data_IF_019903022968
#
_entry.id   IF_019903022968
#
_cell.length_a   1.000
_cell.length_b   1.000
_cell.length_c   1.000
_cell.angle_alpha   90.00
_cell.angle_beta   90.00
_cell.angle_gamma   90.00
#
_symmetry.space_group_name_H-M   'P 1'
#
loop_
_entity.id
_entity.type
_entity.pdbx_description
1 polymer ?
#
# COMPACT_ATOMS: atom_id res chain seq x y z
N UNK A 1 -30.78 40.30 -28.95
CA UNK A 1 -30.63 39.38 -29.62
C UNK A 1 -28.79 38.89 -29.45
N UNK A 2 -27.81 40.22 -29.44
CA UNK A 2 -26.54 40.34 -29.07
C UNK A 2 -26.66 39.61 -27.72
N UNK A 3 -27.23 40.24 -26.85
CA UNK A 3 -27.09 39.77 -25.48
C UNK A 3 -27.02 38.32 -25.57
N UNK A 4 -28.36 37.26 -25.54
CA UNK A 4 -28.68 36.07 -25.71
C UNK A 4 -27.54 35.30 -26.60
N UNK A 5 -26.90 35.78 -27.72
CA UNK A 5 -25.77 35.21 -28.28
C UNK A 5 -24.85 34.99 -27.10
N UNK A 6 -24.53 36.27 -26.93
CA UNK A 6 -22.95 35.90 -25.52
C UNK A 6 -22.95 35.32 -24.75
N UNK A 7 -24.06 35.39 -23.97
CA UNK A 7 -24.36 33.70 -22.77
C UNK A 7 -24.54 32.91 -23.00
N UNK A 8 -25.09 32.17 -24.90
CA UNK A 8 -24.64 30.94 -25.51
C UNK A 8 -23.49 30.60 -25.49
N UNK A 9 -22.60 32.12 -25.68
CA UNK A 9 -21.18 31.41 -26.11
C UNK A 9 -20.29 31.35 -24.92
N UNK A 10 -20.82 31.87 -23.90
CA UNK A 10 -19.93 31.94 -22.94
C UNK A 10 -20.59 30.22 -21.91
N UNK A 11 -21.47 30.03 -22.25
CA UNK A 11 -21.82 28.43 -21.64
C UNK A 11 -21.38 27.51 -22.51
N UNK A 12 -21.27 27.43 -24.28
CA UNK A 12 -20.38 26.11 -24.65
C UNK A 12 -18.86 26.45 -24.02
N UNK A 13 -18.19 27.48 -24.21
CA UNK A 13 -16.78 27.48 -23.75
C UNK A 13 -16.76 26.87 -22.15
N UNK A 14 -17.68 27.07 -21.40
CA UNK A 14 -17.38 27.09 -19.84
C UNK A 14 -17.94 25.15 -19.84
N UNK A 15 -18.77 24.17 -21.33
CA UNK A 15 -18.72 23.35 -21.29
C UNK A 15 -17.68 22.46 -21.95
N UNK A 16 -16.76 23.07 -22.59
CA UNK A 16 -15.51 23.07 -23.46
C UNK A 16 -14.15 22.63 -22.49
N UNK A 17 -14.24 23.28 -21.47
CA UNK A 17 -13.47 23.47 -20.24
C UNK A 17 -13.55 21.85 -19.44
N UNK A 18 -14.69 21.93 -18.98
CA UNK A 18 -14.90 20.87 -18.31
C UNK A 18 -15.12 18.98 -19.01
N UNK A 19 -14.90 19.21 -19.75
CA UNK A 19 -14.95 18.03 -21.13
C UNK A 19 -13.29 17.57 -21.77
N UNK A 20 -12.60 18.77 -21.51
CA UNK A 20 -11.25 18.95 -21.57
C UNK A 20 -10.12 18.07 -20.34
N UNK A 21 -10.54 18.76 -19.12
CA UNK A 21 -9.81 18.46 -17.91
C UNK A 21 -10.30 16.77 -17.56
N UNK A 22 -11.73 16.80 -18.31
CA UNK A 22 -12.02 14.88 -17.86
C UNK A 22 -11.04 14.40 -18.68
N UNK A 23 -10.70 14.45 -19.80
CA UNK A 23 -9.71 13.86 -21.13
C UNK A 23 -8.58 14.14 -20.43
N UNK A 24 -7.97 14.97 -19.69
CA UNK A 24 -6.42 15.28 -19.30
C UNK A 24 -6.73 14.06 -18.57
N UNK A 25 -6.98 13.60 -17.42
CA UNK A 25 -7.42 12.56 -16.39
C UNK A 25 -7.21 11.39 -16.44
N UNK A 26 -7.64 10.73 -18.00
CA UNK A 26 -8.82 9.48 -17.88
C UNK A 26 -7.21 8.69 -18.26
N UNK A 27 -6.16 8.77 -18.43
CA UNK A 27 -5.47 7.44 -18.67
C UNK A 27 -4.68 7.99 -16.80
N UNK A 28 -4.29 8.59 -16.01
CA UNK A 28 -3.95 8.40 -14.82
C UNK A 28 -5.50 7.74 -13.77
N UNK A 29 -6.43 8.17 -14.11
CA UNK A 29 -7.85 7.62 -13.47
C UNK A 29 -7.55 6.27 -13.50
N UNK A 30 -7.83 5.82 -14.98
CA UNK A 30 -7.65 4.76 -15.52
C UNK A 30 -7.02 3.86 -14.80
N UNK A 31 -5.21 4.06 -14.49
CA UNK A 31 -4.32 3.10 -13.53
C UNK A 31 -4.57 3.24 -12.19
N UNK A 32 -5.03 4.47 -11.49
CA UNK A 32 -5.37 4.22 -10.00
C UNK A 32 -6.91 3.45 -10.14
N UNK A 33 -7.81 3.61 -10.77
CA UNK A 33 -9.15 2.27 -10.22
C UNK A 33 -8.12 0.51 -10.68
N UNK A 34 -7.09 0.44 -11.63
CA UNK A 34 -6.78 -0.56 -11.22
C UNK A 34 -5.90 -0.64 -10.48
N UNK A 35 -5.97 -0.07 -9.29
CA UNK A 35 -4.56 -0.06 -8.34
C UNK A 35 -3.29 0.22 -8.60
N UNK A 36 -2.79 0.20 -10.12
CA UNK A 36 -1.51 0.86 -10.56
C UNK A 36 -1.22 1.85 -10.02
N UNK A 37 -0.82 2.03 -8.61
CA UNK A 37 -0.83 3.50 -7.67
C UNK A 37 0.75 4.28 -8.14
N UNK A 38 1.40 3.83 -8.50
CA UNK A 38 3.00 3.89 -8.86
C UNK A 38 2.74 4.44 -10.44
N UNK A 39 2.28 3.80 -11.44
CA UNK A 39 2.23 4.41 -12.81
C UNK A 39 0.95 5.93 -12.67
N UNK A 40 -0.13 5.60 -11.89
CA UNK A 40 -1.08 6.58 -11.49
C UNK A 40 -0.08 7.72 -10.98
N UNK A 41 0.35 8.23 -9.98
CA UNK A 41 1.01 9.04 -9.34
C UNK A 41 2.25 9.57 -10.74
N UNK A 42 2.76 8.75 -11.39
CA UNK A 42 3.67 9.40 -12.31
C UNK A 42 2.79 9.58 -13.47
N UNK A 43 1.41 9.40 -13.62
CA UNK A 43 0.80 9.90 -14.74
C UNK A 43 0.21 11.56 -14.08
N UNK A 44 -0.52 11.22 -12.68
CA UNK A 44 -0.72 12.86 -11.97
C UNK A 44 0.08 13.73 -11.59
N UNK A 45 1.27 13.07 -11.72
CA UNK A 45 2.86 14.33 -11.17
C UNK A 45 2.85 15.17 -12.25
N UNK A 46 3.00 14.65 -13.53
CA UNK A 46 2.80 15.16 -15.13
C UNK A 46 1.93 16.35 -14.94
N UNK A 47 0.18 16.20 -14.94
CA UNK A 47 -0.46 16.76 -14.67
C UNK A 47 -0.67 18.23 -14.06
N UNK A 48 -0.16 17.19 -12.62
CA UNK A 48 0.29 18.80 -11.88
C UNK A 48 0.96 19.65 -12.44
N UNK A 49 2.12 19.81 -13.02
CA UNK A 49 2.94 20.41 -13.56
C UNK A 49 2.85 21.71 -14.70
N UNK A 50 1.57 20.81 -15.64
CA UNK A 50 0.53 21.51 -16.47
C UNK A 50 -0.47 22.54 -15.97
N UNK A 51 -1.51 21.50 -15.44
CA UNK A 51 -2.61 22.67 -14.78
C UNK A 51 -2.65 21.76 -13.88
N UNK A 52 -2.08 22.48 -12.19
CA UNK A 52 -2.46 22.00 -10.77
C UNK A 52 -4.08 22.20 -10.53
N UNK A 53 -4.88 21.63 -10.12
CA UNK A 53 -6.23 21.61 -10.02
C UNK A 53 -6.36 20.79 -8.48
N UNK A 54 -7.52 20.46 -7.25
CA UNK A 54 -7.50 20.12 -6.32
C UNK A 54 -7.65 18.67 -6.60
N UNK A 55 -8.52 18.34 -7.97
CA UNK A 55 -8.77 16.85 -7.59
C UNK A 55 -7.52 16.29 -8.52
N UNK A 56 -6.78 16.49 -9.62
CA UNK A 56 -5.49 16.04 -9.68
C UNK A 56 -4.24 15.54 -8.40
N UNK A 57 -4.17 17.00 -7.52
CA UNK A 57 -3.12 16.93 -6.43
C UNK A 57 -4.05 15.73 -5.38
N UNK A 58 -5.02 15.53 -5.04
CA UNK A 58 -5.92 14.95 -4.48
C UNK A 58 -5.77 13.47 -5.07
N UNK A 59 -5.69 13.16 -6.15
CA UNK A 59 -5.63 11.96 -6.65
C UNK A 59 -4.11 11.09 -6.68
N UNK A 60 -3.16 12.63 -6.77
CA UNK A 60 -1.50 12.46 -6.31
C UNK A 60 -1.25 11.96 -5.24
N UNK A 61 -1.78 12.73 -4.02
CA UNK A 61 -1.93 12.92 -2.39
C UNK A 61 -2.65 10.78 -2.23
N UNK A 62 -3.74 10.29 -2.80
CA UNK A 62 -4.13 8.78 -2.89
C UNK A 62 -3.37 8.29 -3.71
N UNK A 63 -2.72 8.43 -4.19
CA UNK A 63 -1.58 7.30 -5.02
C UNK A 63 -1.05 6.91 -4.26
N UNK A 64 0.16 8.37 -3.95
CA UNK A 64 1.19 8.35 -2.54
C UNK A 64 0.45 6.97 -1.13
N UNK A 65 -0.49 7.87 -1.03
CA UNK A 65 -1.54 6.96 0.71
C UNK A 65 -1.85 5.93 -0.09
N UNK A 66 -2.06 5.50 -0.78
CA UNK A 66 -2.39 4.00 -1.16
C UNK A 66 -0.82 3.16 -1.40
N UNK A 67 0.37 3.71 -1.61
CA UNK A 67 1.61 3.22 -1.21
C UNK A 67 2.18 3.10 -0.34
N UNK A 68 1.51 3.40 0.81
CA UNK A 68 1.97 3.84 2.13
C UNK A 68 3.37 4.52 2.19
N UNK A 69 3.97 5.74 0.86
CA UNK A 69 4.61 6.55 0.68
C UNK A 69 4.54 8.25 1.55
N UNK A 70 4.20 7.67 3.02
CA UNK A 70 3.31 8.84 3.82
C UNK A 70 4.16 10.41 4.10
N UNK A 71 5.18 10.25 3.20
CA UNK A 71 5.88 11.80 3.38
C UNK A 71 5.80 12.67 1.93
N UNK A 72 5.80 11.42 0.41
CA UNK A 72 5.00 12.47 -0.43
C UNK A 72 3.59 12.46 -0.23
N UNK A 73 2.33 11.59 0.13
CA UNK A 73 1.30 11.58 0.66
C UNK A 73 1.00 12.82 1.43
N UNK A 74 1.73 12.81 2.55
CA UNK A 74 1.14 14.05 3.46
C UNK A 74 1.74 15.51 2.54
N UNK A 75 2.78 15.35 2.04
CA UNK A 75 2.96 16.69 1.34
C UNK A 75 2.30 17.34 0.05
N UNK A 76 1.11 16.12 -0.62
CA UNK A 76 0.35 16.38 -1.16
C UNK A 76 -0.50 16.66 -0.79
N UNK A 77 -1.33 16.18 0.18
CA UNK A 77 -2.53 16.55 0.58
C UNK A 77 -2.10 17.60 1.34
N UNK A 78 -1.29 18.37 1.77
CA UNK A 78 -1.34 19.50 2.49
C UNK A 78 -1.14 21.01 1.58
N UNK A 79 -1.09 20.19 0.15
CA UNK A 79 -1.70 21.66 -0.82
C UNK A 79 -3.11 21.94 -0.76
N UNK A 80 -3.79 21.23 -0.60
CA UNK A 80 -5.33 21.30 -0.74
C UNK A 80 -5.95 21.19 0.85
N UNK A 81 -5.16 20.93 1.83
CA UNK A 81 -6.15 20.76 2.93
C UNK A 81 -6.58 22.19 3.57
N UNK A 82 -6.46 23.18 3.29
CA UNK A 82 -7.00 24.63 3.27
C UNK A 82 -8.03 24.84 2.33
N UNK A 83 -8.44 24.10 1.07
CA UNK A 83 -9.06 24.72 0.50
C UNK A 83 -10.44 23.93 0.37
N UNK A 84 -11.50 23.82 1.70
CA UNK A 84 -12.81 23.81 1.82
C UNK A 84 -12.15 21.75 1.48
N UNK A 85 -11.72 20.93 2.14
CA UNK A 85 -11.10 19.66 1.86
C UNK A 85 -12.49 18.92 2.58
N UNK A 86 -13.26 17.60 1.61
CA UNK A 86 -13.32 16.93 1.86
C UNK A 86 -13.19 15.99 3.43
N UNK A 87 -14.42 15.65 4.20
CA UNK A 87 -14.16 14.74 5.65
C UNK A 87 -12.80 13.62 5.05
N UNK A 88 -12.80 12.90 4.09
CA UNK A 88 -11.74 11.76 3.54
C UNK A 88 -10.70 11.99 3.44
N UNK A 89 -10.37 13.48 3.11
CA UNK A 89 -8.73 14.13 2.75
C UNK A 89 -8.27 14.27 4.01
N UNK A 90 -8.97 14.91 4.88
CA UNK A 90 -8.66 15.75 5.99
C UNK A 90 -8.15 14.37 7.18
N UNK A 91 -9.18 12.85 7.10
CA UNK A 91 -8.99 11.76 7.86
C UNK A 91 -7.54 11.71 7.00
N UNK A 92 -7.26 11.08 5.44
CA UNK A 92 -5.95 10.74 5.33
C UNK A 92 -4.96 11.52 5.81
N UNK A 93 -4.80 12.86 5.38
CA UNK A 93 -3.58 13.68 5.77
C UNK A 93 -3.56 13.73 7.12
N UNK A 94 -4.64 13.44 8.16
CA UNK A 94 -4.17 13.36 9.98
C UNK A 94 -3.42 12.01 10.21
N UNK A 95 -3.81 10.62 9.01
CA UNK A 95 -2.96 9.34 9.10
C UNK A 95 -1.71 9.14 8.84
N UNK A 96 -1.29 10.20 7.43
CA UNK A 96 -0.21 10.41 7.12
C UNK A 96 1.00 11.16 8.05
N UNK A 97 0.13 12.50 8.67
CA UNK A 97 0.94 13.32 9.86
C UNK A 97 1.13 12.61 10.60
N UNK A 98 0.30 11.32 11.37
CA UNK A 98 0.55 10.45 12.37
C UNK A 98 1.76 9.28 11.99
N UNK A 99 1.59 8.77 10.75
CA UNK A 99 2.47 8.03 10.19
C UNK A 99 4.09 8.48 10.40
N UNK A 100 3.93 10.11 9.94
CA UNK A 100 5.56 10.81 9.97
C UNK A 100 5.85 10.97 11.63
N UNK A 101 5.09 10.68 12.69
CA UNK A 101 5.25 10.83 13.88
C UNK A 101 4.86 12.34 14.31
N UNK A 102 3.67 13.04 13.30
CA UNK A 102 3.42 14.67 13.86
C UNK A 102 2.03 14.17 14.66
N UNK A 103 1.94 13.52 15.75
CA UNK A 103 0.84 13.16 16.46
C UNK A 103 -0.05 14.34 16.63
N UNK A 104 0.99 15.67 17.30
CA UNK A 104 0.00 16.82 17.59
C UNK A 104 -1.13 17.67 16.38
N UNK A 105 -0.02 17.41 15.19
CA UNK A 105 -0.56 18.16 13.91
C UNK A 105 -1.80 17.16 13.64
N UNK A 106 -1.76 16.08 13.75
CA UNK A 106 -2.79 14.40 13.38
C UNK A 106 -3.91 15.25 14.02
N UNK A 107 -3.73 14.99 15.48
CA UNK A 107 -5.05 15.27 16.35
C UNK A 107 -5.16 16.42 16.05
N UNK A 108 -5.05 18.14 15.54
CA UNK A 108 -5.75 18.85 14.92
C UNK A 108 -6.77 18.33 13.91
N UNK A 109 -6.11 18.13 12.84
CA UNK A 109 -7.32 17.14 11.97
C UNK A 109 -8.55 16.03 11.91
N UNK A 110 -7.98 15.18 13.32
CA UNK A 110 -8.67 14.31 13.72
C UNK A 110 -9.76 14.80 14.33
N UNK A 111 -9.46 15.95 14.80
CA UNK A 111 -10.46 16.88 15.53
C UNK A 111 -11.84 17.51 14.18
N UNK A 112 -10.86 18.08 13.43
CA UNK A 112 -11.60 18.24 12.04
C UNK A 112 -13.01 17.53 11.70
N UNK A 113 -12.11 16.38 11.69
CA UNK A 113 -12.89 15.05 10.77
C UNK A 113 -14.22 14.60 12.10
N UNK A 114 -13.51 14.72 12.85
CA UNK A 114 -14.48 14.27 14.02
C UNK A 114 -15.59 15.38 13.91
N UNK A 115 -15.67 16.43 14.33
CA UNK A 115 -16.62 17.19 14.04
C UNK A 115 -17.80 17.19 12.33
N UNK A 116 -17.05 17.35 11.30
CA UNK A 116 -17.23 17.23 10.20
C UNK A 116 -18.69 15.45 10.37
N UNK A 117 -17.67 14.42 11.06
CA UNK A 117 -18.54 13.27 10.53
C UNK A 117 -18.42 12.45 12.11
N UNK A 118 -19.35 13.33 13.23
CA UNK A 118 -19.84 12.94 14.41
C UNK A 118 -19.81 11.94 14.63
N UNK A 119 -20.45 10.62 13.74
CA UNK A 119 -20.89 9.42 14.09
C UNK A 119 -20.26 8.64 13.21
N UNK A 120 -18.68 8.63 12.71
CA UNK A 120 -18.15 7.60 11.82
C UNK A 120 -16.79 7.28 13.14
N UNK A 121 -17.23 5.93 12.64
CA UNK A 121 -16.31 5.04 13.61
C UNK A 121 -14.92 5.06 14.08
N UNK A 122 -14.44 6.00 13.07
CA UNK A 122 -13.39 6.34 13.42
C UNK A 122 -13.03 7.57 14.32
N UNK A 123 -13.94 8.76 14.03
CA UNK A 123 -14.32 9.61 14.93
C UNK A 123 -14.76 9.09 16.61
N UNK A 124 -15.23 8.05 16.33
CA UNK A 124 -15.99 7.97 18.04
C UNK A 124 -14.65 7.26 18.50
N UNK A 125 -13.86 6.33 17.92
CA UNK A 125 -12.19 6.07 18.32
C UNK A 125 -11.27 6.90 18.75
N UNK A 126 -11.59 8.47 17.88
CA UNK A 126 -10.69 9.06 18.01
C UNK A 126 -10.59 10.13 20.00
N UNK A 127 -12.35 10.18 19.83
CA UNK A 127 -12.78 11.09 20.84
C UNK A 127 -12.41 10.15 21.83
N UNK A 128 -13.01 8.82 21.99
CA UNK A 128 -12.35 8.34 23.15
C UNK A 128 -11.17 8.17 23.71
N UNK A 129 -10.37 8.16 22.98
CA UNK A 129 -8.70 7.92 23.30
C UNK A 129 -7.60 8.68 22.13
N UNK A 130 -7.99 10.34 22.27
CA UNK A 130 -7.43 11.33 21.45
C UNK A 130 -5.84 11.11 21.42
N UNK A 131 -5.11 11.11 22.77
CA UNK A 131 -3.72 11.01 23.18
C UNK A 131 -3.66 9.15 23.57
N UNK A 132 -3.88 8.42 22.58
CA UNK A 132 -3.65 6.87 23.07
C UNK A 132 -2.18 6.84 23.14
N UNK A 133 -1.10 7.25 21.68
CA UNK A 133 0.24 7.58 21.83
C UNK A 133 1.16 7.76 22.80
N UNK A 134 0.87 9.13 23.70
CA UNK A 134 1.01 9.28 24.74
C UNK A 134 0.99 8.03 26.13
N UNK A 135 0.24 7.33 26.12
CA UNK A 135 -0.34 6.54 26.87
C UNK A 135 0.42 4.69 26.69
N UNK A 136 0.80 5.04 25.28
CA UNK A 136 1.40 3.95 25.09
C UNK A 136 3.10 4.10 25.20
N UNK A 137 3.84 5.10 25.29
CA UNK A 137 5.09 5.91 25.42
C UNK A 137 4.87 5.72 26.98
N UNK A 138 4.05 5.94 27.44
CA UNK A 138 4.19 5.76 29.33
C UNK A 138 4.46 4.47 29.27
N UNK A 139 3.88 3.57 28.89
CA UNK A 139 4.17 2.17 29.36
C UNK A 139 5.12 1.53 29.23
N UNK A 140 6.34 2.29 28.74
CA UNK A 140 7.73 1.80 28.20
C UNK A 140 7.72 0.93 27.57
N UNK A 141 9.09 0.43 27.06
CA UNK A 141 9.59 -0.62 25.78
C UNK A 141 9.47 -1.50 26.74
N UNK A 142 8.37 -2.91 26.18
CA UNK A 142 8.35 -4.26 26.50
C UNK A 142 9.49 -4.99 26.31
N UNK A 143 9.70 -4.89 24.58
CA UNK A 143 10.70 -5.71 23.98
C UNK A 143 11.84 -4.67 23.39
N UNK A 144 12.98 -5.22 23.28
CA UNK A 144 14.38 -5.01 22.77
C UNK A 144 14.20 -5.58 21.17
N UNK A 145 14.14 -4.45 20.69
CA UNK A 145 14.16 -4.51 19.00
C UNK A 145 15.21 -4.13 18.35
N UNK A 146 15.70 -5.21 17.69
CA UNK A 146 16.70 -5.09 16.79
C UNK A 146 16.69 -5.38 15.33
N UNK A 147 17.05 -4.98 14.36
CA UNK A 147 17.03 -5.04 12.71
C UNK A 147 18.18 -6.24 12.23
N UNK A 148 17.53 -6.91 11.93
CA UNK A 148 18.36 -8.19 11.30
C UNK A 148 18.88 -7.87 10.14
N UNK A 149 19.71 -6.86 10.34
CA UNK A 149 20.36 -6.53 9.21
C UNK A 149 21.09 -7.37 7.62
N UNK A 150 21.42 -8.77 8.37
CA UNK A 150 22.30 -9.02 7.63
C UNK A 150 21.14 -10.39 6.72
N UNK A 151 19.67 -10.05 7.32
CA UNK A 151 19.00 -10.92 6.55
C UNK A 151 17.56 -9.88 6.02
N UNK A 152 17.14 -9.25 6.52
CA UNK A 152 16.58 -7.71 6.18
C UNK A 152 17.00 -7.13 5.16
N UNK A 153 16.29 -6.94 3.89
CA UNK A 153 16.74 -6.09 2.98
C UNK A 153 15.34 -4.64 2.15
N UNK A 154 15.77 -3.97 1.68
CA UNK A 154 14.69 -2.65 1.01
C UNK A 154 13.43 -2.96 0.58
N UNK A 155 13.24 -4.30 0.61
CA UNK A 155 11.83 -4.93 0.24
C UNK A 155 10.68 -5.41 1.09
N UNK A 156 9.91 -6.02 0.78
CA UNK A 156 9.20 -6.79 2.16
C UNK A 156 9.68 -7.87 2.78
N UNK A 157 10.35 -7.48 3.90
CA UNK A 157 10.50 -8.95 4.26
C UNK A 157 9.36 -9.49 5.96
N UNK A 158 9.39 -10.17 5.60
CA UNK A 158 8.39 -10.67 6.82
C UNK A 158 7.94 -12.33 7.02
N UNK A 159 6.92 -12.42 7.65
CA UNK A 159 6.36 -14.14 8.17
C UNK A 159 7.91 -15.06 8.39
N UNK A 160 8.29 -14.33 8.94
CA UNK A 160 10.24 -15.49 9.62
C UNK A 160 9.26 -16.14 10.57
N UNK A 161 9.83 -17.26 10.15
CA UNK A 161 9.66 -18.59 10.94
C UNK A 161 10.92 -19.38 11.22
N UNK A 162 11.64 -19.90 12.62
CA UNK A 162 12.44 -20.23 13.04
C UNK A 162 11.95 -22.03 13.49
N UNK A 163 12.38 -22.49 12.32
CA UNK A 163 12.84 -24.23 12.42
C UNK A 163 13.79 -24.67 12.51
N UNK A 164 14.21 -25.47 13.84
CA UNK A 164 15.66 -26.11 13.89
C UNK A 164 16.79 -25.52 13.92
N UNK A 165 17.96 -25.80 12.88
CA UNK A 165 18.78 -24.49 12.36
C UNK A 165 18.54 -23.70 11.50
N UNK A 166 17.37 -23.14 11.04
CA UNK A 166 17.10 -22.35 10.25
C UNK A 166 16.44 -21.61 10.26
N UNK A 167 15.86 -20.33 9.72
CA UNK A 167 15.31 -19.35 9.42
C UNK A 167 14.90 -19.43 8.03
N UNK A 168 13.39 -19.42 7.97
CA UNK A 168 12.72 -19.18 6.66
C UNK A 168 11.93 -17.58 6.98
N UNK A 169 11.85 -16.90 5.69
CA UNK A 169 11.31 -15.76 5.53
C UNK A 169 10.73 -15.56 4.34
N UNK A 170 9.36 -14.84 3.98
CA UNK A 170 9.08 -14.26 2.81
C UNK A 170 9.47 -13.03 2.41
N UNK A 171 10.08 -12.26 1.19
CA UNK A 171 10.56 -11.13 0.69
C UNK A 171 9.87 -11.17 -0.67
N UNK A 172 10.00 -9.66 -1.12
CA UNK A 172 9.73 -9.04 -2.33
C UNK A 172 11.24 -9.16 -2.79
N UNK A 173 12.67 -9.46 -2.66
CA UNK A 173 13.87 -9.02 -2.94
C UNK A 173 13.67 -10.02 -4.48
N UNK A 174 14.80 -9.44 -5.03
CA UNK A 174 15.29 -9.71 -6.48
C UNK A 174 16.14 -11.27 -6.06
N UNK A 175 15.53 -12.05 -6.28
CA UNK A 175 16.64 -13.58 -6.50
C UNK A 175 17.50 -12.90 -7.45
N UNK A 176 18.68 -13.60 -7.20
CA UNK A 176 19.54 -13.73 -8.10
C UNK A 176 19.25 -14.96 -9.11
N UNK A 177 19.31 -15.11 -10.32
CA UNK A 177 18.92 -15.87 -11.44
C UNK A 177 17.62 -16.50 -11.80
N UNK A 178 16.51 -16.14 -10.95
CA UNK A 178 15.05 -16.21 -10.43
C UNK A 178 14.59 -15.23 -11.74
N UNK A 179 13.52 -16.36 -12.00
CA UNK A 179 12.35 -16.01 -13.05
C UNK A 179 11.65 -14.84 -12.64
N UNK A 180 11.79 -14.87 -11.36
CA UNK A 180 10.82 -14.28 -10.56
C UNK A 180 10.39 -12.56 -11.65
N UNK A 181 9.22 -12.34 -11.52
CA UNK A 181 9.14 -11.13 -12.42
C UNK A 181 8.84 -9.89 -11.07
N UNK A 182 9.41 -8.71 -11.84
CA UNK A 182 9.28 -7.49 -11.22
C UNK A 182 7.29 -7.61 -10.68
N UNK A 183 7.29 -6.92 -9.70
CA UNK A 183 5.76 -6.77 -9.28
C UNK A 183 5.46 -5.03 -9.52
N UNK A 184 5.19 -4.64 -10.92
CA UNK A 184 5.17 -3.44 -11.38
C UNK A 184 3.91 -2.13 -10.83
N UNK A 185 3.49 -2.69 -9.81
CA UNK A 185 2.25 -1.91 -9.78
C UNK A 185 1.96 -1.59 -8.39
N UNK A 186 2.47 -1.94 -7.46
CA UNK A 186 1.69 -1.44 -6.21
C UNK A 186 3.01 -0.42 -5.23
N UNK A 187 3.87 -0.44 -4.92
CA UNK A 187 4.58 -0.34 -3.70
C UNK A 187 5.49 0.64 -4.05
N UNK A 188 6.46 -0.17 -5.04
CA UNK A 188 7.98 0.90 -4.95
C UNK A 188 8.13 -0.13 -6.59
N UNK A 189 9.27 0.33 -7.36
CA UNK A 189 9.97 -0.27 -8.33
C UNK A 189 11.17 -1.57 -7.61
N UNK A 190 11.12 -1.56 -6.42
CA UNK A 190 12.52 -2.68 -5.91
C UNK A 190 11.25 -3.84 -5.59
N UNK A 191 10.04 -4.15 -5.40
CA UNK A 191 9.61 -5.24 -4.94
C UNK A 191 9.45 -6.18 -6.28
N UNK A 192 9.70 -7.12 -6.02
CA UNK A 192 9.44 -8.81 -6.83
C UNK A 192 8.30 -9.52 -6.25
N UNK A 193 8.00 -10.51 -7.16
CA UNK A 193 6.80 -11.00 -6.64
C UNK A 193 7.50 -12.24 -5.18
N UNK A 194 6.89 -12.25 -4.39
CA UNK A 194 7.08 -12.72 -3.09
C UNK A 194 7.68 -14.38 -3.21
N UNK A 195 8.66 -14.48 -2.66
CA UNK A 195 9.62 -15.73 -2.62
C UNK A 195 9.72 -15.95 -1.05
N UNK A 196 9.80 -17.67 -0.98
CA UNK A 196 10.49 -18.08 0.50
C UNK A 196 11.87 -18.26 0.24
N UNK A 197 12.84 -17.74 1.05
CA UNK A 197 14.02 -17.54 1.30
C UNK A 197 14.64 -18.45 2.92
N UNK A 198 15.48 -19.48 2.92
CA UNK A 198 15.82 -19.64 3.95
C UNK A 198 17.41 -19.51 4.17
N UNK A 199 17.42 -19.49 5.57
CA UNK A 199 18.92 -18.63 6.13
C UNK A 199 19.34 -20.15 7.41
N UNK A 200 20.60 -20.30 6.80
CA UNK A 200 21.24 -21.47 7.91
C UNK A 200 21.58 -20.19 9.80
N UNK A 201 21.27 -21.03 10.71
CA UNK A 201 21.26 -20.29 11.87
C UNK A 201 22.31 -20.75 12.55
N UNK A 202 23.47 -20.66 12.76
CA UNK A 202 24.18 -20.91 13.63
C UNK A 202 25.02 -20.04 14.89
N UNK A 203 24.25 -19.98 15.91
CA UNK A 203 25.32 -19.35 17.04
C UNK A 203 24.91 -17.92 16.81
N UNK A 204 23.12 -17.67 16.40
CA UNK A 204 22.26 -16.44 16.16
C UNK A 204 23.01 -15.70 14.84
N UNK A 205 23.40 -15.84 14.46
CA UNK A 205 24.45 -15.79 13.11
C UNK A 205 23.64 -16.83 11.58
N UNK A 206 23.36 -15.69 10.94
CA UNK A 206 22.07 -16.12 9.92
C UNK A 206 23.47 -16.13 8.10
N UNK A 207 23.33 -17.15 7.93
CA UNK A 207 24.15 -17.49 6.78
C UNK A 207 23.36 -18.00 5.56
N UNK A 208 24.37 -18.06 4.84
CA UNK A 208 23.90 -19.33 3.19
C UNK A 208 22.30 -18.85 2.74
N UNK A 209 22.37 -17.94 2.98
CA UNK A 209 20.54 -17.34 2.02
C UNK A 209 20.58 -18.53 0.75
N UNK A 210 19.62 -18.76 0.75
CA UNK A 210 19.33 -19.65 0.25
C UNK A 210 17.49 -19.53 -0.72
N UNK A 211 17.10 -19.55 -1.98
CA UNK A 211 15.75 -19.70 -1.91
C UNK A 211 15.18 -20.47 -2.32
N UNK A 212 14.35 -21.13 -1.93
CA UNK A 212 13.25 -22.11 -1.85
C UNK A 212 12.55 -22.95 -3.10
N UNK A 213 13.56 -23.10 -4.49
CA UNK A 213 13.79 -23.40 -5.45
C UNK A 213 12.29 -24.56 -5.52
N UNK A 214 11.97 -25.25 -4.30
CA UNK A 214 11.23 -26.06 -4.85
C UNK A 214 9.85 -25.56 -4.86
N UNK A 215 9.62 -24.39 -4.21
CA UNK A 215 7.96 -24.00 -3.86
C UNK A 215 7.99 -22.25 -4.19
N UNK A 216 9.09 -21.66 -5.00
CA UNK A 216 9.28 -20.70 -5.30
C UNK A 216 8.70 -20.63 -7.03
N UNK A 217 8.11 -19.94 -7.23
CA UNK A 217 7.59 -19.78 -8.69
C UNK A 217 7.37 -18.32 -9.70
N UNK A 218 6.80 -18.22 -10.46
CA UNK A 218 6.75 -16.99 -11.04
C UNK A 218 5.41 -16.29 -10.09
N UNK A 219 4.71 -16.60 -9.85
CA UNK A 219 3.76 -15.81 -8.61
C UNK A 219 4.21 -15.89 -7.17
N UNK A 220 3.18 -15.08 -6.19
CA UNK A 220 3.66 -15.07 -4.81
C UNK A 220 3.78 -16.38 -4.09
N UNK A 221 4.41 -16.44 -3.45
CA UNK A 221 4.53 -17.18 -2.60
C UNK A 221 4.63 -16.77 -1.19
N UNK A 222 3.68 -17.06 0.03
CA UNK A 222 3.86 -16.39 1.55
C UNK A 222 4.50 -17.39 2.53
N UNK A 223 3.54 -16.66 3.45
CA UNK A 223 4.29 -17.19 4.59
C UNK A 223 4.02 -18.95 5.18
N UNK A 224 5.02 -19.04 5.84
CA UNK A 224 5.61 -20.35 5.81
C UNK A 224 5.06 -21.13 7.66
N UNK A 225 5.23 -22.28 7.79
CA UNK A 225 4.25 -22.89 9.35
C UNK A 225 4.99 -24.66 8.56
N UNK A 226 5.70 -25.07 9.55
CA UNK A 226 6.18 -26.75 10.45
C UNK A 226 5.08 -27.16 10.86
N UNK A 227 4.90 -28.25 10.48
CA UNK A 227 4.39 -29.39 11.24
C UNK A 227 5.10 -29.56 12.80
N UNK A 228 4.67 -30.20 14.04
CA UNK A 228 5.82 -30.38 15.10
C UNK A 228 6.87 -31.17 14.89
N UNK A 229 6.39 -32.28 14.05
CA UNK A 229 7.33 -33.36 13.57
C UNK A 229 8.63 -32.88 12.25
N UNK A 230 7.95 -32.07 11.80
CA UNK A 230 8.95 -31.21 11.01
C UNK A 230 8.74 -32.19 9.86
N UNK A 231 7.80 -33.06 9.78
CA UNK A 231 8.00 -33.98 8.02
C UNK A 231 6.62 -33.01 7.29
N UNK A 232 6.23 -31.94 7.52
CA UNK A 232 5.27 -31.46 6.48
C UNK A 232 5.66 -29.87 6.69
N UNK A 233 5.55 -29.24 5.51
CA UNK A 233 5.46 -27.33 5.55
C UNK A 233 4.29 -27.48 5.29
N UNK A 234 3.84 -26.46 5.69
CA UNK A 234 2.31 -25.45 5.50
C UNK A 234 2.97 -24.03 4.57
N UNK A 235 2.56 -23.50 3.68
CA UNK A 235 2.96 -22.41 2.93
C UNK A 235 1.70 -21.71 2.31
N UNK A 236 1.57 -20.33 2.50
CA UNK A 236 0.51 -20.00 1.08
C UNK A 236 0.98 -19.46 -0.46
N UNK A 237 0.23 -19.73 -1.62
CA UNK A 237 0.41 -19.92 -2.07
C UNK A 237 -1.04 -18.95 -3.52
N UNK A 238 -0.23 -18.03 -4.30
CA UNK A 238 -1.30 -17.57 -4.87
C UNK A 238 -2.06 -18.58 -6.29
N UNK A 239 -3.33 -18.51 -6.11
CA UNK A 239 -4.54 -19.56 -6.85
C UNK A 239 -4.42 -19.59 -8.10
N UNK A 240 -3.51 -18.40 -8.95
CA UNK A 240 -3.15 -18.31 -10.01
C UNK A 240 -2.46 -19.84 -11.04
N UNK A 241 -1.66 -20.24 -9.46
CA UNK A 241 -0.46 -21.09 -10.10
C UNK A 241 -1.44 -22.64 -10.50
N UNK A 242 -2.71 -23.30 -9.46
CA UNK A 242 -3.25 -23.58 -10.20
C UNK A 242 -4.33 -23.57 -11.02
N UNK A 243 -4.58 -22.56 -11.55
CA UNK A 243 -5.49 -22.03 -12.14
C UNK A 243 -6.41 -21.75 -11.72
N UNK A 244 -6.74 -22.08 -10.78
CA UNK A 244 -8.33 -21.94 -9.51
C UNK A 244 -8.23 -20.77 -8.76
N UNK A 245 -8.98 -19.96 -10.07
CA UNK A 245 -9.38 -18.33 -9.68
C UNK A 245 -10.74 -18.07 -9.91
N UNK A 246 -11.72 -17.35 -9.20
CA UNK A 246 -12.94 -17.38 -9.59
C UNK A 246 -13.14 -15.56 -9.69
N UNK A 247 -13.73 -15.51 -11.08
CA UNK A 247 -14.43 -14.25 -11.41
C UNK A 247 -15.56 -14.38 -10.32
N UNK A 248 -15.94 -13.10 -9.44
CA UNK A 248 -17.09 -12.44 -8.47
C UNK A 248 -17.65 -11.70 -9.94
N UNK A 249 -19.49 -12.36 -9.74
CA UNK A 249 -20.10 -11.49 -10.38
C UNK A 249 -20.79 -10.23 -9.84
N UNK A 250 -20.50 -10.02 -8.68
CA UNK A 250 -20.43 -8.51 -7.97
C UNK A 250 -19.34 -7.95 -7.49
N UNK A 251 -17.99 -8.39 -8.41
CA UNK A 251 -16.88 -7.78 -8.26
C UNK A 251 -16.65 -7.40 -9.49
N UNK A 252 -16.72 -6.56 -10.00
CA UNK A 252 -16.11 -6.45 -12.09
C UNK A 252 -14.35 -6.78 -12.01
N UNK A 253 -14.07 -7.13 -10.97
CA UNK A 253 -12.60 -7.10 -11.71
C UNK A 253 -12.29 -9.04 -10.38
N UNK A 254 -11.60 -9.10 -11.13
CA UNK A 254 -11.48 -10.88 -10.65
C UNK A 254 -10.53 -11.34 -9.32
N UNK A 255 -10.96 -12.00 -8.80
CA UNK A 255 -10.26 -11.65 -7.44
C UNK A 255 -9.56 -13.04 -7.21
N UNK A 256 -8.16 -13.31 -6.95
CA UNK A 256 -7.89 -14.35 -6.09
C UNK A 256 -7.74 -15.25 -5.02
N UNK A 257 -7.94 -16.26 -4.65
CA UNK A 257 -7.96 -16.68 -3.35
C UNK A 257 -6.41 -17.04 -2.78
N UNK A 258 -6.31 -16.73 -1.64
CA UNK A 258 -4.68 -18.14 -1.57
C UNK A 258 -5.46 -18.65 -1.14
N UNK A 259 -4.21 -19.67 -1.44
CA UNK A 259 -4.54 -21.44 -1.20
C UNK A 259 -3.65 -21.64 -0.80
N UNK A 260 -3.46 -22.48 0.73
CA UNK A 260 -2.40 -23.25 1.16
C UNK A 260 -2.04 -24.57 0.28
N UNK A 261 -0.88 -24.45 0.34
CA UNK A 261 -0.12 -25.40 -0.54
C UNK A 261 0.62 -26.55 0.73
N UNK A 262 0.47 -27.47 0.75
CA UNK A 262 1.12 -28.89 1.61
C UNK A 262 2.11 -29.22 0.93
N UNK A 263 3.43 -29.69 1.40
CA UNK A 263 4.61 -30.49 1.24
C UNK A 263 4.96 -31.39 2.15
N UNK A 264 4.90 -32.63 2.39
CA UNK A 264 5.68 -33.69 3.10
C UNK A 264 6.88 -33.63 2.15
N UNK A 265 8.13 -33.07 3.24
CA UNK A 265 9.28 -33.42 3.64
C UNK A 265 9.37 -35.18 4.23
N UNK A 266 9.55 -34.93 3.01
CA UNK A 266 10.10 -36.73 3.20
C UNK A 266 11.91 -36.53 3.83
#
# INVERSE_FOLDING_TARGET
MKKIITLLFIALVSTSITFAQNNSTKKADKLFDRLEYVKAAEEYLKLTEKSPDNYIIGRLADSYYNMFNTVEAEKWYSKIIDDDPNAEVIFRYSEMLKANGKYKESNVWMSKFSEMKPYDTRAIAFRNTPNYIDKIIKKGKRFNVQNLKDVNTISSDFGAFRYDNALYLTSGRKQKGSQNKKYDNYTSDEEYVLDVFKYDVINDVYLNETPLEAINTKYHEGVIAFSPTGDTMYFARETYYSKSYYKDSIVKNGSTREQVSVINLX
#
